data_IF_459066586975
#
_entry.id   IF_459066586975
#
_cell.length_a   1.000
_cell.length_b   1.000
_cell.length_c   1.000
_cell.angle_alpha   90.00
_cell.angle_beta   90.00
_cell.angle_gamma   90.00
#
_symmetry.space_group_name_H-M   'P 1'
#
loop_
_entity.id
_entity.type
_entity.pdbx_description
1 polymer ?
#
# COMPACT_ATOMS: atom_id res chain seq x y z
N UNK A 1 30.82 -16.77 -9.75
CA UNK A 1 30.02 -15.64 -9.55
C UNK A 1 28.34 -15.61 -10.74
N UNK A 2 27.86 -16.14 -10.93
CA UNK A 2 26.29 -15.86 -11.67
C UNK A 2 25.97 -15.00 -10.86
N UNK A 3 25.76 -14.01 -11.86
CA UNK A 3 24.83 -12.79 -11.46
C UNK A 3 23.60 -12.89 -12.26
N UNK A 4 22.35 -13.81 -11.33
CA UNK A 4 20.76 -14.22 -11.82
C UNK A 4 20.42 -12.62 -12.14
N UNK A 5 20.92 -11.84 -13.47
CA UNK A 5 19.59 -11.07 -13.98
C UNK A 5 18.35 -11.37 -13.70
N UNK A 6 17.64 -10.35 -13.00
CA UNK A 6 16.05 -9.95 -12.53
C UNK A 6 16.13 -9.58 -14.22
N UNK A 7 15.39 -10.53 -15.39
CA UNK A 7 14.88 -10.17 -16.66
C UNK A 7 13.46 -9.91 -16.06
N UNK A 8 13.43 -8.56 -16.03
CA UNK A 8 12.08 -7.75 -16.94
C UNK A 8 12.11 -7.75 -17.91
N UNK A 9 11.13 -8.23 -18.74
CA UNK A 9 10.52 -8.65 -20.00
C UNK A 9 11.32 -8.05 -20.56
N UNK A 10 12.27 -7.77 -21.49
CA UNK A 10 12.67 -6.70 -22.39
C UNK A 10 11.43 -7.11 -23.37
N UNK A 11 11.31 -6.05 -23.75
CA UNK A 11 10.35 -6.27 -24.79
C UNK A 11 10.22 -7.09 -26.06
N UNK A 12 9.67 -7.85 -26.15
CA UNK A 12 9.35 -8.86 -27.23
C UNK A 12 8.11 -9.27 -27.41
N UNK A 13 7.27 -8.47 -28.39
CA UNK A 13 6.71 -8.47 -28.98
C UNK A 13 6.27 -9.63 -29.95
N UNK A 14 5.62 -10.56 -29.02
CA UNK A 14 5.38 -11.95 -29.83
C UNK A 14 3.63 -12.17 -29.47
N UNK A 15 3.07 -12.01 -30.65
CA UNK A 15 2.01 -12.65 -30.53
C UNK A 15 1.34 -13.33 -28.99
N UNK A 16 -0.13 -12.56 -29.65
CA UNK A 16 -1.27 -12.88 -28.86
C UNK A 16 -1.48 -14.24 -28.63
N UNK A 17 -1.45 -14.99 -27.76
CA UNK A 17 -2.59 -15.84 -27.60
C UNK A 17 -3.04 -15.63 -25.90
N UNK A 18 -3.62 -15.60 -25.50
CA UNK A 18 -4.43 -15.35 -24.36
C UNK A 18 -4.45 -16.19 -23.61
N UNK A 19 -3.46 -16.03 -22.86
CA UNK A 19 -3.46 -17.23 -21.21
C UNK A 19 -4.39 -16.26 -20.65
N UNK A 20 -5.34 -17.19 -20.08
CA UNK A 20 -6.06 -16.49 -18.54
C UNK A 20 -5.17 -16.84 -17.58
N UNK A 21 -4.72 -15.18 -17.21
CA UNK A 21 -3.99 -15.14 -15.94
C UNK A 21 -4.48 -16.13 -14.65
N UNK A 22 -3.93 -17.20 -14.59
CA UNK A 22 -3.98 -18.01 -13.17
C UNK A 22 -3.60 -17.68 -11.62
N UNK A 23 -4.64 -16.98 -11.17
CA UNK A 23 -4.44 -16.78 -10.09
C UNK A 23 -4.79 -18.05 -9.07
N UNK A 24 -3.58 -18.35 -8.70
CA UNK A 24 -3.89 -20.04 -8.26
C UNK A 24 -4.01 -19.75 -7.04
N UNK A 25 -5.43 -19.98 -6.32
CA UNK A 25 -5.73 -20.26 -4.80
C UNK A 25 -4.84 -21.27 -4.31
N UNK A 26 -4.18 -20.57 -2.84
CA UNK A 26 -3.29 -21.16 -2.56
C UNK A 26 -3.51 -22.66 -1.52
N UNK A 27 -3.87 -23.76 -2.91
CA UNK A 27 -3.86 -24.71 -2.62
C UNK A 27 -2.86 -25.22 -1.80
N UNK A 28 -2.67 -24.81 -0.08
CA UNK A 28 -1.88 -25.32 1.10
C UNK A 28 -2.23 -26.55 1.23
N UNK A 29 -1.52 -27.51 0.13
CA UNK A 29 -1.41 -29.37 1.14
C UNK A 29 -0.84 -28.87 2.33
N UNK A 30 -1.22 -28.23 3.78
CA UNK A 30 -1.03 -28.29 5.02
C UNK A 30 -2.00 -29.35 5.38
N UNK A 31 -0.87 -30.36 5.64
CA UNK A 31 -0.95 -31.62 7.01
C UNK A 31 -1.90 -30.65 8.56
N UNK A 32 -3.05 -32.03 8.44
CA UNK A 32 -3.89 -30.65 9.00
C UNK A 32 -3.89 -30.42 10.71
N UNK A 33 -2.31 -30.04 10.95
CA UNK A 33 -1.62 -29.93 12.52
C UNK A 33 -0.69 -28.74 12.54
N UNK A 34 -0.96 -27.81 11.38
CA UNK A 34 -0.28 -26.34 11.34
C UNK A 34 -1.21 -25.69 11.45
N UNK A 35 -1.48 -24.91 12.93
CA UNK A 35 -2.34 -24.17 13.56
C UNK A 35 -1.87 -22.92 12.22
N UNK A 36 -3.00 -22.74 11.67
CA UNK A 36 -3.60 -21.09 10.58
C UNK A 36 -2.47 -19.92 11.27
N UNK A 37 -1.26 -19.62 11.13
CA UNK A 37 -0.67 -18.52 11.84
C UNK A 37 -1.39 -17.71 10.75
N UNK A 38 -2.42 -17.05 11.05
CA UNK A 38 -2.79 -15.90 10.54
C UNK A 38 -1.42 -14.57 10.22
N UNK A 39 -1.59 -14.69 8.62
CA UNK A 39 0.01 -13.76 8.23
C UNK A 39 -1.14 -12.11 8.63
N UNK A 40 -0.17 -11.21 9.57
CA UNK A 40 -0.78 -10.06 9.63
C UNK A 40 -1.11 -9.21 8.30
N UNK A 41 -2.57 -8.63 8.25
CA UNK A 41 -2.53 -7.90 7.22
C UNK A 41 -2.09 -6.81 6.84
N UNK A 42 -2.20 -6.32 5.55
CA UNK A 42 -1.22 -5.31 4.73
C UNK A 42 -1.76 -4.01 5.56
N UNK A 43 -2.48 -3.99 6.09
CA UNK A 43 -3.57 -2.33 6.50
C UNK A 43 -4.38 -3.33 8.14
N UNK A 44 -4.29 -2.13 9.11
CA UNK A 44 -4.86 -2.92 10.18
C UNK A 44 -6.11 -2.12 10.87
N UNK A 45 -6.10 -0.68 10.13
CA UNK A 45 -7.32 0.08 10.82
C UNK A 45 -8.23 -0.27 10.96
N UNK A 46 -9.70 0.04 11.43
CA UNK A 46 -10.75 -0.09 11.52
C UNK A 46 -11.44 -0.70 10.38
N UNK A 47 -11.03 -1.82 9.70
CA UNK A 47 -11.00 -2.04 8.29
C UNK A 47 -11.66 -3.92 8.49
N UNK A 48 -12.59 -4.39 7.69
CA UNK A 48 -12.58 -5.66 7.66
C UNK A 48 -11.72 -6.32 6.25
N UNK A 49 -11.82 -7.79 6.20
CA UNK A 49 -11.17 -8.23 5.32
C UNK A 49 -12.68 -8.94 4.66
N UNK A 50 -12.61 -9.10 3.20
CA UNK A 50 -13.57 -9.22 2.52
C UNK A 50 -12.90 -10.39 1.26
N UNK A 51 -13.56 -11.07 0.49
CA UNK A 51 -13.51 -12.06 -0.45
C UNK A 51 -13.94 -10.97 -2.06
N UNK A 52 -13.56 -11.62 -2.64
CA UNK A 52 -13.67 -10.84 -3.98
C UNK A 52 -15.00 -11.14 -4.20
N UNK A 53 -15.40 -12.57 -4.34
CA UNK A 53 -16.71 -13.23 -4.97
C UNK A 53 -17.65 -12.22 -3.87
N UNK A 54 -17.33 -12.03 -2.43
CA UNK A 54 -18.29 -10.88 -1.50
C UNK A 54 -18.43 -9.81 -1.64
N UNK A 55 -17.27 -9.29 -2.43
CA UNK A 55 -17.66 -7.95 -3.51
C UNK A 55 -18.44 -7.92 -4.35
N UNK A 56 -18.29 -8.96 -5.61
CA UNK A 56 -18.61 -8.69 -6.58
C UNK A 56 -20.44 -9.24 -6.80
N UNK A 57 -20.52 -9.78 -5.06
CA UNK A 57 -22.20 -10.32 -4.90
C UNK A 57 -22.95 -9.43 -4.22
N UNK A 58 -21.72 -8.91 -3.45
CA UNK A 58 -22.81 -7.62 -2.28
C UNK A 58 -22.49 -6.34 -2.69
N UNK A 59 -21.68 -6.31 -3.53
CA UNK A 59 -21.27 -4.69 -3.10
C UNK A 59 -21.80 -4.17 -4.69
N UNK A 60 -22.34 -3.23 -4.61
CA UNK A 60 -23.04 -2.06 -5.36
C UNK A 60 -22.60 -0.97 -5.22
N UNK A 61 -21.34 -0.10 -5.62
CA UNK A 61 -21.40 1.82 -5.26
C UNK A 61 -22.12 1.78 -6.26
N UNK A 62 -23.01 2.85 -5.77
CA UNK A 62 -24.19 3.83 -6.06
C UNK A 62 -23.74 4.64 -7.15
N UNK A 63 -24.31 5.27 -8.23
CA UNK A 63 -24.15 6.20 -9.04
C UNK A 63 -24.33 7.70 -8.05
N UNK A 64 -23.35 8.20 -8.11
CA UNK A 64 -23.50 9.70 -7.66
C UNK A 64 -23.76 10.73 -8.41
N UNK A 65 -24.30 11.76 -8.48
CA UNK A 65 -24.68 13.05 -9.19
C UNK A 65 -25.02 13.21 -10.60
N UNK A 66 -25.11 12.32 -11.72
CA UNK A 66 -25.65 12.00 -12.95
C UNK A 66 -25.48 10.05 -13.01
N UNK A 67 -26.28 10.63 -14.49
CA UNK A 67 -26.26 9.26 -14.96
C UNK A 67 -25.16 8.51 -15.18
N UNK A 68 -23.65 8.48 -15.13
CA UNK A 68 -22.71 7.78 -15.40
C UNK A 68 -22.50 6.65 -14.33
N UNK A 69 -22.62 5.67 -15.15
CA UNK A 69 -21.84 4.27 -13.80
C UNK A 69 -20.70 4.60 -13.27
N UNK A 70 -20.50 4.21 -11.87
CA UNK A 70 -19.38 4.22 -11.27
C UNK A 70 -18.80 3.72 -11.27
N UNK A 71 -17.31 3.00 -11.67
CA UNK A 71 -16.78 2.15 -11.53
C UNK A 71 -17.13 1.35 -10.37
N UNK A 72 -17.04 0.03 -10.42
CA UNK A 72 -17.21 -0.48 -9.54
C UNK A 72 -15.99 -1.30 -8.56
N UNK A 73 -15.67 -1.39 -7.42
CA UNK A 73 -14.90 -1.68 -6.40
C UNK A 73 -13.92 -3.44 -7.20
N UNK A 74 -14.69 -4.41 -8.15
CA UNK A 74 -14.09 -5.41 -8.22
C UNK A 74 -13.50 -5.21 -9.65
N UNK A 75 -14.55 -4.19 -10.48
CA UNK A 75 -13.78 -3.48 -11.50
C UNK A 75 -12.57 -2.91 -11.45
N UNK A 76 -12.11 -2.14 -10.33
CA UNK A 76 -11.00 -1.54 -10.25
C UNK A 76 -9.68 -2.90 -9.93
N UNK A 77 -10.00 -3.63 -9.18
CA UNK A 77 -9.28 -4.71 -9.00
C UNK A 77 -9.08 -5.79 -10.43
N UNK A 78 -9.83 -6.49 -11.07
CA UNK A 78 -9.62 -6.81 -12.30
C UNK A 78 -8.80 -6.09 -13.19
N UNK A 79 -9.12 -4.97 -13.31
CA UNK A 79 -7.83 -3.90 -14.58
C UNK A 79 -6.68 -3.94 -13.89
N UNK A 80 -6.64 -4.11 -12.47
CA UNK A 80 -5.13 -3.96 -12.16
C UNK A 80 -4.43 -5.41 -11.93
N UNK A 81 -5.47 -6.41 -12.20
CA UNK A 81 -4.82 -8.00 -12.00
C UNK A 81 -4.63 -8.33 -13.56
N UNK A 82 -5.35 -7.41 -14.52
CA UNK A 82 -5.32 -8.12 -15.78
C UNK A 82 -3.57 -6.94 -16.44
N UNK A 83 -3.61 -5.99 -16.02
CA UNK A 83 -2.25 -5.15 -16.39
C UNK A 83 -1.22 -5.99 -15.55
N UNK A 84 -1.58 -6.03 -14.55
CA UNK A 84 -0.34 -7.25 -13.64
C UNK A 84 0.11 -8.62 -14.71
N UNK A 85 -0.97 -9.69 -15.32
CA UNK A 85 -0.88 -10.38 -15.61
C UNK A 85 -0.52 -10.26 -16.97
N UNK A 86 -0.94 -9.23 -17.57
CA UNK A 86 -0.26 -8.85 -19.21
C UNK A 86 1.45 -8.61 -19.14
N UNK A 87 1.77 -7.35 -17.74
CA UNK A 87 3.02 -7.15 -17.99
C UNK A 87 4.29 -7.53 -17.11
N UNK A 88 3.92 -8.92 -16.25
CA UNK A 88 4.41 -9.86 -15.54
C UNK A 88 3.78 -11.90 -16.30
N UNK A 89 4.14 -11.70 -17.42
CA UNK A 89 3.41 -12.83 -17.67
C UNK A 89 4.95 -14.17 -17.74
N UNK A 90 3.92 -14.83 -17.05
CA UNK A 90 4.70 -15.93 -16.97
C UNK A 90 5.13 -15.95 -15.21
N UNK A 91 4.75 -15.27 -14.46
CA UNK A 91 5.01 -15.01 -13.22
C UNK A 91 3.64 -15.71 -12.23
N UNK A 92 3.66 -16.31 -11.17
CA UNK A 92 2.77 -16.72 -10.32
C UNK A 92 2.11 -15.67 -9.40
N UNK A 93 1.39 -15.16 -9.20
CA UNK A 93 0.13 -14.56 -8.25
C UNK A 93 -0.59 -15.48 -6.99
N UNK A 94 -0.26 -14.44 -5.92
CA UNK A 94 -0.40 -14.42 -4.30
C UNK A 94 -2.39 -14.40 -4.75
N UNK A 95 -2.84 -14.57 -3.53
CA UNK A 95 -4.17 -14.48 -3.26
C UNK A 95 -4.41 -12.82 -3.69
N UNK A 96 -5.68 -12.35 -3.65
CA UNK A 96 -5.86 -10.51 -3.70
C UNK A 96 -6.33 -10.58 -2.19
N UNK A 97 -6.20 -9.94 -1.54
CA UNK A 97 -6.09 -9.09 -0.02
C UNK A 97 -6.92 -7.74 -0.22
N UNK A 98 -8.42 -8.19 0.53
CA UNK A 98 -9.22 -7.09 0.31
C UNK A 98 -9.68 -6.59 1.35
N UNK A 99 -9.27 -5.13 1.85
CA UNK A 99 -9.53 -4.61 3.18
C UNK A 99 -10.50 -3.45 2.52
N UNK A 100 -11.59 -3.61 3.52
CA UNK A 100 -12.89 -2.42 2.98
C UNK A 100 -13.44 -1.68 4.60
N UNK A 101 -13.69 -0.37 4.37
CA UNK A 101 -14.40 0.06 5.65
C UNK A 101 -15.40 -0.28 6.21
N UNK A 102 -15.95 0.47 6.83
CA UNK A 102 -17.17 -0.25 7.42
C UNK A 102 -18.48 -0.28 6.02
N UNK A 103 -19.41 -1.08 5.96
CA UNK A 103 -20.09 -1.20 5.25
C UNK A 103 -21.64 0.08 5.46
N UNK A 104 -22.19 0.66 4.39
CA UNK A 104 -22.73 1.36 3.87
C UNK A 104 -23.98 1.40 3.75
N UNK A 105 -25.00 1.32 3.51
CA UNK A 105 -26.63 0.93 3.06
C UNK A 105 -26.53 2.13 1.89
N UNK A 106 -26.45 1.80 0.44
CA UNK A 106 -27.43 2.35 -0.41
C UNK A 106 -28.17 1.77 -1.11
N UNK A 107 -28.45 2.85 -2.38
CA UNK A 107 -29.79 2.33 -3.31
C UNK A 107 -29.55 1.69 -4.22
N UNK A 108 -29.88 0.63 -4.47
CA UNK A 108 -29.74 -0.06 -6.18
C UNK A 108 -29.83 0.95 -6.84
N UNK A 109 -29.32 1.28 -8.25
CA UNK A 109 -28.84 2.31 -9.07
C UNK A 109 -30.14 2.06 -9.95
N UNK A 110 -31.35 1.17 -10.20
CA UNK A 110 -32.49 1.29 -10.38
C UNK A 110 -33.59 1.84 -9.71
N UNK A 111 -33.39 2.01 -8.53
CA UNK A 111 -34.23 2.41 -7.21
C UNK A 111 -33.86 3.91 -6.64
N UNK A 112 -33.01 4.63 -7.55
CA UNK A 112 -32.87 5.69 -7.23
C UNK A 112 -33.43 7.15 -7.75
N UNK A 113 -34.59 6.76 -7.97
CA UNK A 113 -36.10 7.57 -8.52
C UNK A 113 -36.98 7.43 -7.40
N UNK A 114 -36.95 6.30 -7.03
CA UNK A 114 -37.97 5.27 -5.81
C UNK A 114 -38.50 6.44 -4.78
N UNK A 115 -39.53 6.59 -4.32
CA UNK A 115 -39.89 7.33 -2.94
C UNK A 115 -39.22 6.36 -1.55
N UNK A 116 -39.05 6.98 -0.51
CA UNK A 116 -38.59 6.08 0.80
C UNK A 116 -39.36 5.10 0.93
N UNK A 117 -40.83 5.10 0.77
CA UNK A 117 -41.55 4.44 1.40
C UNK A 117 -41.81 2.88 -0.08
N UNK A 118 -41.23 3.19 -1.15
CA UNK A 118 -41.96 2.44 -2.18
C UNK A 118 -40.69 1.52 -2.33
N UNK A 119 -39.30 2.01 -1.50
CA UNK A 119 -38.13 0.73 -1.37
C UNK A 119 -38.43 -0.86 -0.77
N UNK A 120 -37.79 -1.56 -1.75
CA UNK A 120 -38.02 -2.77 -0.88
C UNK A 120 -36.72 -3.60 -0.84
N UNK A 121 -36.44 -4.52 0.09
CA UNK A 121 -35.39 -4.87 0.52
C UNK A 121 -34.11 -5.34 -0.68
N UNK A 122 -34.87 -5.52 -2.21
CA UNK A 122 -33.77 -5.47 -3.54
C UNK A 122 -33.51 -4.35 -3.87
N UNK A 123 -33.85 -3.30 -3.91
CA UNK A 123 -33.44 -1.99 -3.69
C UNK A 123 -32.35 -1.65 -2.42
N UNK A 124 -32.25 -2.38 -1.69
CA UNK A 124 -31.28 -1.54 -0.92
C UNK A 124 -30.10 -2.44 -1.17
N UNK A 125 -28.64 -1.75 -0.86
CA UNK A 125 -27.26 -2.35 -1.55
C UNK A 125 -26.13 -1.98 -0.51
N UNK A 126 -25.40 -2.91 -0.28
CA UNK A 126 -24.42 -2.69 0.27
C UNK A 126 -22.96 -1.47 -0.14
N UNK A 127 -22.25 -0.69 -0.10
CA UNK A 127 -21.11 -0.47 -0.80
C UNK A 127 -20.24 -0.12 0.54
N UNK A 128 -18.70 -0.11 -0.32
CA UNK A 128 -17.90 0.42 1.21
C UNK A 128 -17.43 1.82 0.85
N UNK A 129 -17.15 2.78 1.46
CA UNK A 129 -16.76 4.16 1.50
C UNK A 129 -15.10 4.03 0.97
N UNK A 130 -14.72 3.08 1.34
CA UNK A 130 -13.20 2.86 1.33
C UNK A 130 -12.95 1.66 1.61
N UNK A 131 -12.00 1.32 0.23
CA UNK A 131 -11.51 -0.13 -0.21
C UNK A 131 -10.00 0.15 -0.83
N UNK A 132 -9.57 -0.92 -0.25
CA UNK A 132 -7.40 -1.44 -0.37
C UNK A 132 -7.41 -2.73 -0.63
N UNK A 133 -6.65 -2.97 -1.83
CA UNK A 133 -6.65 -4.60 -2.46
C UNK A 133 -4.96 -4.41 -2.41
N UNK A 134 -4.17 -5.73 -2.14
CA UNK A 134 -2.90 -5.73 -2.37
C UNK A 134 -2.65 -7.68 -2.41
N UNK A 135 -1.86 -7.75 -3.54
CA UNK A 135 -1.78 -9.26 -4.36
C UNK A 135 -0.18 -9.38 -4.28
N UNK A 136 0.71 -10.62 -4.01
CA UNK A 136 1.74 -10.31 -4.39
C UNK A 136 2.42 -11.21 -5.33
N UNK A 137 3.22 -11.09 -6.23
CA UNK A 137 4.33 -12.10 -6.90
C UNK A 137 5.02 -13.07 -6.27
N UNK A 138 4.83 -14.13 -6.38
CA UNK A 138 5.12 -15.20 -5.67
C UNK A 138 6.36 -15.59 -6.11
N UNK A 139 6.83 -15.58 -7.47
CA UNK A 139 7.62 -15.88 -8.24
C UNK A 139 9.29 -14.59 -7.97
N UNK A 140 8.55 -13.61 -7.66
CA UNK A 140 9.56 -12.34 -7.72
C UNK A 140 9.44 -12.47 -6.01
N UNK A 141 10.65 -13.06 -5.41
CA UNK A 141 10.82 -12.90 -4.09
C UNK A 141 12.80 -12.43 -3.78
N UNK A 142 13.00 -11.90 -2.83
CA UNK A 142 14.37 -11.64 -2.25
C UNK A 142 14.48 -11.86 -0.53
N UNK A 143 15.67 -11.85 -0.62
CA UNK A 143 16.18 -11.67 0.55
C UNK A 143 17.05 -10.42 0.94
N UNK A 144 16.56 -9.31 1.65
CA UNK A 144 17.20 -8.28 2.31
C UNK A 144 16.92 -8.19 3.48
N UNK A 145 18.69 -8.02 4.05
CA UNK A 145 18.47 -7.61 5.56
C UNK A 145 17.92 -8.36 6.85
N UNK A 146 17.63 -9.87 6.21
CA UNK A 146 17.75 -11.08 7.10
C UNK A 146 16.42 -11.22 6.59
N UNK A 147 15.11 -10.47 6.07
CA UNK A 147 13.67 -10.57 5.72
C UNK A 147 13.60 -11.38 4.10
N UNK A 148 12.51 -11.89 4.06
CA UNK A 148 12.13 -12.44 2.60
C UNK A 148 11.17 -10.99 2.22
N UNK A 149 11.54 -10.78 1.24
CA UNK A 149 10.46 -9.70 0.45
C UNK A 149 10.02 -10.35 -0.81
N UNK A 150 8.62 -9.75 -1.38
CA UNK A 150 7.93 -10.14 -2.43
C UNK A 150 7.55 -8.97 -3.08
N UNK A 151 7.80 -8.93 -4.42
CA UNK A 151 7.26 -7.55 -4.93
C UNK A 151 5.35 -7.80 -4.88
N UNK A 152 4.62 -6.95 -4.70
CA UNK A 152 3.32 -7.10 -4.34
C UNK A 152 2.69 -5.59 -5.37
N UNK A 153 1.83 -5.93 -5.82
CA UNK A 153 0.76 -4.71 -6.34
C UNK A 153 -0.46 -4.59 -6.03
N UNK A 154 -1.41 -3.78 -5.61
CA UNK A 154 -2.32 -3.20 -5.47
C UNK A 154 -2.83 -1.73 -5.72
N UNK A 155 -3.80 -1.25 -4.69
CA UNK A 155 -4.62 -0.34 -5.13
C UNK A 155 -5.68 0.55 -3.74
N UNK A 156 -5.51 1.44 -3.57
CA UNK A 156 -7.10 2.39 -2.92
C UNK A 156 -7.80 3.13 -3.54
N UNK A 157 -9.12 2.94 -3.27
CA UNK A 157 -9.92 3.27 -3.59
C UNK A 157 -10.50 4.22 -2.60
N UNK A 158 -10.93 5.76 -2.40
CA UNK A 158 -11.59 6.29 -1.13
C UNK A 158 -12.77 6.89 -1.93
N UNK A 159 -14.14 7.19 -1.64
CA UNK A 159 -15.39 7.52 -2.36
C UNK A 159 -15.21 9.16 -1.88
N UNK A 160 -14.85 9.27 -0.73
CA UNK A 160 -14.49 10.34 0.32
C UNK A 160 -13.79 11.47 -0.40
N UNK A 161 -12.25 11.15 -1.16
CA UNK A 161 -11.32 12.42 -1.79
C UNK A 161 -12.14 12.35 -3.38
N UNK A 162 -13.26 11.80 -3.74
CA UNK A 162 -14.12 12.05 -5.03
C UNK A 162 -15.46 13.30 -4.91
N UNK A 163 -15.43 14.35 -5.96
CA UNK A 163 -16.87 14.86 -5.95
C UNK A 163 -17.83 14.22 -6.11
N UNK A 164 -18.36 13.00 -5.73
CA UNK A 164 -19.71 12.59 -5.95
C UNK A 164 -21.12 13.29 -6.33
N UNK A 165 -20.54 14.36 -6.39
CA UNK A 165 -22.17 14.73 -6.33
C UNK A 165 -22.26 15.84 -7.94
N UNK A 166 -20.90 16.21 -8.12
CA UNK A 166 -20.11 16.72 -9.54
C UNK A 166 -20.69 16.45 -10.61
N UNK A 167 -21.11 16.88 -11.55
CA UNK A 167 -21.83 16.32 -13.04
C UNK A 167 -20.30 16.42 -13.74
N UNK A 168 -19.99 15.10 -14.54
CA UNK A 168 -18.71 14.82 -14.78
C UNK A 168 -17.43 15.12 -13.98
N UNK A 169 -17.55 14.39 -12.69
CA UNK A 169 -16.62 14.53 -12.26
C UNK A 169 -15.73 13.30 -11.86
N UNK A 170 -14.06 13.27 -12.43
CA UNK A 170 -13.21 12.05 -12.67
C UNK A 170 -13.37 11.22 -11.34
N UNK A 171 -13.22 10.43 -11.37
CA UNK A 171 -12.83 8.90 -10.11
C UNK A 171 -11.85 9.07 -9.96
N UNK A 172 -11.46 8.89 -8.78
CA UNK A 172 -9.97 8.63 -8.01
C UNK A 172 -9.47 7.17 -7.66
N UNK A 173 -8.61 7.12 -7.88
CA UNK A 173 -7.80 5.88 -7.12
C UNK A 173 -6.28 6.06 -7.30
N UNK A 174 -5.42 5.16 -6.44
CA UNK A 174 -4.19 5.21 -6.26
C UNK A 174 -3.72 3.20 -6.46
N UNK A 175 -2.80 3.78 -7.36
CA UNK A 175 -2.24 2.20 -7.82
C UNK A 175 -0.74 2.41 -6.89
N UNK A 176 -0.27 1.51 -7.00
CA UNK A 176 0.75 1.22 -6.02
C UNK A 176 1.81 -0.15 -6.47
N UNK A 177 2.85 -0.52 -6.53
CA UNK A 177 3.60 -1.15 -6.63
C UNK A 177 4.84 -1.22 -5.67
N UNK A 178 5.27 -2.28 -5.19
CA UNK A 178 6.50 -2.00 -4.22
C UNK A 178 6.77 -3.01 -3.60
N UNK A 179 7.47 -3.35 -2.40
CA UNK A 179 7.92 -4.57 -1.62
C UNK A 179 7.39 -4.89 -0.61
N UNK A 180 6.72 -6.07 -0.25
CA UNK A 180 6.28 -6.56 0.99
C UNK A 180 6.90 -7.37 1.71
N UNK A 181 7.10 -7.41 3.11
CA UNK A 181 8.21 -8.34 4.03
C UNK A 181 6.83 -9.20 4.01
N UNK A 182 7.42 -10.34 4.25
CA UNK A 182 6.57 -11.97 4.31
C UNK A 182 5.50 -11.92 5.74
N UNK A 183 6.78 -11.47 6.82
CA UNK A 183 6.09 -12.00 8.02
C UNK A 183 5.09 -11.21 8.90
N UNK A 184 5.36 -10.09 8.78
CA UNK A 184 5.11 -8.75 9.03
C UNK A 184 4.07 -8.22 8.17
N UNK A 185 4.10 -8.42 7.22
CA UNK A 185 3.21 -7.80 5.45
C UNK A 185 3.42 -6.57 5.81
N UNK A 186 4.49 -5.89 6.29
CA UNK A 186 5.04 -4.24 5.76
C UNK A 186 4.90 -4.14 4.66
N UNK A 187 4.66 -3.17 4.15
CA UNK A 187 4.81 -2.20 2.51
C UNK A 187 6.27 -1.19 2.67
N UNK A 188 6.45 -1.72 1.63
CA UNK A 188 7.67 -0.65 1.47
C UNK A 188 7.65 -0.25 0.00
N UNK A 189 6.93 1.35 0.39
CA UNK A 189 6.61 2.08 -0.94
C UNK A 189 8.01 3.15 -1.69
N UNK A 190 8.06 3.45 -2.28
CA UNK A 190 8.90 4.61 -3.41
C UNK A 190 8.59 5.54 -3.91
N UNK A 191 8.42 6.42 -4.15
CA UNK A 191 8.09 7.41 -4.83
C UNK A 191 7.49 7.13 -6.52
N UNK A 192 8.59 6.18 -6.94
CA UNK A 192 7.99 5.95 -8.45
C UNK A 192 7.30 4.12 -8.58
N UNK A 193 7.30 4.32 -7.25
CA UNK A 193 5.94 3.07 -6.82
C UNK A 193 4.86 3.21 -6.76
N UNK A 194 3.98 4.71 -6.74
CA UNK A 194 2.73 5.35 -6.69
C UNK A 194 2.67 5.92 -7.58
N UNK A 195 1.31 5.66 -8.10
CA UNK A 195 1.05 6.87 -9.36
C UNK A 195 0.32 7.92 -8.56
N UNK A 196 0.24 8.26 -7.32
CA UNK A 196 -0.31 9.41 -6.88
C UNK A 196 -1.89 9.25 -6.77
N UNK A 197 -2.38 10.56 -7.16
CA UNK A 197 -4.02 10.41 -7.17
C UNK A 197 -4.36 10.92 -8.69
N UNK A 198 -4.89 9.40 -9.24
CA UNK A 198 -5.23 8.90 -10.53
C UNK A 198 -6.39 9.69 -10.71
N UNK A 199 -6.77 10.40 -11.85
CA UNK A 199 -8.31 10.68 -11.56
C UNK A 199 -8.49 9.96 -13.64
N UNK A 200 -9.72 9.67 -13.47
CA UNK A 200 -10.01 9.00 -14.53
C UNK A 200 -11.22 8.86 -14.97
N UNK A 201 -11.81 8.72 -16.40
CA UNK A 201 -13.07 9.02 -16.85
C UNK A 201 -13.53 7.66 -17.16
N UNK A 202 -12.76 6.33 -16.94
CA UNK A 202 -13.51 4.92 -17.70
C UNK A 202 -12.16 3.88 -17.13
N UNK A 203 -12.49 2.84 -16.80
CA UNK A 203 -11.95 1.73 -16.19
C UNK A 203 -10.52 1.35 -17.28
N UNK A 204 -10.63 1.62 -18.08
CA UNK A 204 -9.37 1.77 -19.49
C UNK A 204 -8.49 2.55 -19.14
N UNK A 205 -8.33 3.90 -18.57
CA UNK A 205 -7.46 5.04 -17.95
C UNK A 205 -6.91 4.03 -16.56
N UNK A 206 -7.65 3.07 -15.87
CA UNK A 206 -6.70 2.20 -14.68
C UNK A 206 -5.40 1.40 -15.23
N UNK A 207 -6.67 0.65 -16.41
CA UNK A 207 -5.29 -0.16 -17.33
C UNK A 207 -4.25 0.53 -17.97
N UNK A 208 -4.31 1.55 -18.37
CA UNK A 208 -3.27 2.36 -19.08
C UNK A 208 -2.51 2.91 -17.96
N UNK A 209 -2.85 3.18 -16.75
CA UNK A 209 -1.76 3.78 -15.89
C UNK A 209 -1.07 2.98 -15.22
N UNK A 210 -1.60 1.58 -14.59
CA UNK A 210 -1.15 0.45 -14.32
C UNK A 210 -0.19 -0.07 -15.09
N UNK A 211 0.14 0.22 -16.44
CA UNK A 211 1.22 -0.53 -17.27
C UNK A 211 2.14 0.44 -16.84
N UNK A 212 1.70 1.97 -17.19
CA UNK A 212 2.88 2.84 -17.09
C UNK A 212 3.80 2.78 -15.71
N UNK A 213 2.79 2.65 -14.75
CA UNK A 213 3.66 2.60 -13.22
C UNK A 213 4.56 1.31 -13.58
N UNK A 214 4.28 0.27 -13.54
CA UNK A 214 4.76 -0.87 -14.00
C UNK A 214 6.09 -1.25 -14.55
N UNK A 215 6.11 0.20 -15.84
CA UNK A 215 7.35 -0.10 -17.02
C UNK A 215 8.10 1.11 -16.08
N UNK A 216 7.40 2.19 -15.40
CA UNK A 216 8.49 3.38 -14.72
C UNK A 216 9.42 2.72 -13.43
N UNK A 217 8.94 2.17 -12.69
CA UNK A 217 9.15 1.44 -11.44
C UNK A 217 10.29 0.27 -11.67
N UNK A 218 11.50 0.42 -10.86
CA UNK A 218 12.61 0.20 -11.10
C UNK A 218 13.02 -1.15 -9.62
N UNK A 219 12.41 -1.97 -9.73
CA UNK A 219 12.91 -2.54 -8.61
C UNK A 219 13.68 -3.35 -8.33
N UNK A 220 14.95 -3.26 -9.14
CA UNK A 220 16.45 -3.38 -8.47
C UNK A 220 16.90 -2.36 -7.70
N UNK A 221 16.37 -1.04 -7.93
CA UNK A 221 16.80 0.24 -8.11
C UNK A 221 16.58 0.04 -6.18
N UNK A 222 15.33 0.38 -6.51
CA UNK A 222 14.66 0.17 -5.16
C UNK A 222 15.22 -0.82 -3.97
N UNK A 223 15.47 -2.02 -4.19
CA UNK A 223 16.04 -3.26 -3.45
C UNK A 223 17.51 -3.03 -3.13
N UNK A 224 18.41 -1.89 -3.64
CA UNK A 224 19.34 -1.45 -3.81
C UNK A 224 19.55 -0.33 -2.39
N UNK A 225 18.22 0.57 -2.71
CA UNK A 225 18.06 1.58 -1.52
C UNK A 225 17.74 0.49 0.15
N UNK A 226 16.62 -0.84 -0.22
CA UNK A 226 16.24 -0.56 0.80
C UNK A 226 17.46 -1.18 1.99
N UNK A 227 18.40 -2.44 0.79
CA UNK A 227 19.39 -2.83 1.69
C UNK A 227 20.41 -2.08 2.34
N UNK A 228 20.54 -0.75 1.68
CA UNK A 228 21.78 -0.16 2.63
C UNK A 228 21.01 0.35 3.76
N UNK A 229 19.88 0.14 3.97
CA UNK A 229 19.60 0.57 5.27
C UNK A 229 19.86 -0.53 6.45
N UNK A 230 19.85 -1.59 5.88
CA UNK A 230 19.90 -2.41 7.14
C UNK A 230 21.86 -1.97 7.70
N UNK A 231 22.61 -1.16 6.75
CA UNK A 231 24.29 -1.01 7.19
C UNK A 231 24.15 0.52 7.94
N UNK A 232 23.38 1.08 8.09
CA UNK A 232 23.34 2.43 9.34
C UNK A 232 22.49 1.65 10.54
N UNK A 233 22.85 2.37 11.54
CA UNK A 233 22.61 2.15 12.65
C UNK A 233 22.43 3.21 13.54
N UNK A 234 21.30 3.26 14.41
CA UNK A 234 20.68 4.49 15.08
C UNK A 234 20.79 3.53 16.82
N UNK A 235 21.41 4.70 17.21
CA UNK A 235 21.85 4.95 18.76
C UNK A 235 20.37 4.72 19.81
N UNK A 236 20.42 4.61 20.55
CA UNK A 236 19.03 4.88 21.43
C UNK A 236 18.96 6.30 21.42
N UNK A 237 20.04 6.89 22.08
CA UNK A 237 19.49 8.06 21.96
C UNK A 237 19.46 9.19 20.94
N UNK A 238 19.88 8.78 19.82
CA UNK A 238 19.31 9.10 18.18
C UNK A 238 18.01 8.90 18.12
N UNK A 239 17.66 7.69 18.30
CA UNK A 239 16.04 7.21 18.13
C UNK A 239 14.85 7.92 19.05
N UNK A 240 15.47 8.28 20.59
CA UNK A 240 14.76 9.22 21.28
C UNK A 240 14.70 10.56 20.68
N UNK A 241 15.75 11.06 20.03
CA UNK A 241 15.99 12.47 19.54
C UNK A 241 14.71 12.24 17.94
N UNK A 242 15.01 11.13 17.27
CA UNK A 242 13.93 11.56 16.10
C UNK A 242 12.45 11.03 16.66
N UNK A 243 11.70 10.66 17.91
CA UNK A 243 10.63 10.48 18.13
C UNK A 243 10.50 12.11 19.14
N UNK A 244 11.06 12.68 19.31
CA UNK A 244 11.08 14.20 20.32
C UNK A 244 10.66 14.89 19.19
N UNK A 245 11.60 15.15 18.04
CA UNK A 245 12.05 15.92 17.15
C UNK A 245 10.56 15.66 16.46
N UNK A 246 9.90 14.75 15.74
CA UNK A 246 8.54 14.15 14.78
C UNK A 246 7.67 14.57 16.25
N UNK A 247 7.32 14.73 17.16
CA UNK A 247 6.83 15.27 18.15
C UNK A 247 6.56 17.05 17.82
N UNK A 248 7.87 17.36 18.08
CA UNK A 248 8.05 18.66 17.89
C UNK A 248 7.72 19.35 16.58
N UNK A 249 8.20 18.34 15.20
CA UNK A 249 7.70 18.76 13.84
C UNK A 249 6.21 19.15 14.09
N UNK A 250 5.05 18.58 14.84
CA UNK A 250 3.63 18.32 14.28
C UNK A 250 2.89 19.65 14.97
N UNK A 251 3.92 20.60 15.94
CA UNK A 251 3.52 22.12 16.78
C UNK A 251 4.52 22.99 15.75
N UNK A 252 4.88 22.70 15.17
CA UNK A 252 5.93 23.76 14.38
C UNK A 252 5.28 24.96 13.77
N UNK A 253 5.40 26.37 13.51
CA UNK A 253 5.18 27.12 12.20
C UNK A 253 4.80 26.74 11.12
N UNK A 254 4.06 27.26 10.37
CA UNK A 254 4.06 26.52 8.89
C UNK A 254 5.49 26.89 8.26
N UNK A 255 5.43 28.11 8.91
CA UNK A 255 7.15 28.86 7.99
C UNK A 255 8.37 27.82 8.75
N UNK A 256 8.72 27.30 9.46
CA UNK A 256 10.15 26.18 9.64
C UNK A 256 9.25 25.20 9.19
N UNK A 257 8.09 24.67 9.44
CA UNK A 257 7.67 23.56 8.50
C UNK A 257 7.98 22.95 6.97
N UNK A 258 8.22 24.27 6.43
CA UNK A 258 8.69 24.59 4.76
C UNK A 258 10.16 24.44 4.41
N UNK A 259 10.60 24.67 5.78
CA UNK A 259 12.63 23.87 5.28
C UNK A 259 12.73 23.10 6.15
N UNK A 260 11.65 22.09 6.24
CA UNK A 260 11.91 20.69 6.75
C UNK A 260 11.37 19.69 5.61
N UNK A 261 12.12 18.14 5.82
CA UNK A 261 11.78 17.61 5.44
C UNK A 261 9.98 17.17 5.46
N UNK A 262 9.09 16.80 4.69
CA UNK A 262 7.74 16.80 4.65
C UNK A 262 7.62 15.53 4.95
N UNK A 263 6.78 15.65 6.92
CA UNK A 263 6.42 14.54 7.42
C UNK A 263 5.11 14.11 7.56
N UNK A 264 4.14 13.10 7.57
CA UNK A 264 2.86 13.07 7.60
C UNK A 264 2.70 12.26 8.29
N UNK A 265 3.40 11.09 9.00
CA UNK A 265 3.49 10.65 10.57
C UNK A 265 2.55 11.76 11.61
N UNK A 266 1.08 11.03 12.03
CA UNK A 266 0.27 11.39 12.71
C UNK A 266 0.97 11.31 14.47
N UNK A 267 0.44 11.86 15.58
CA UNK A 267 0.54 11.14 16.92
C UNK A 267 0.10 9.72 17.04
N UNK A 268 -0.69 9.12 16.62
CA UNK A 268 -1.17 7.62 16.63
C UNK A 268 0.34 6.91 16.32
N UNK A 269 0.79 6.95 15.08
CA UNK A 269 1.88 6.50 14.41
C UNK A 269 3.23 6.75 15.09
N UNK A 270 3.51 7.61 15.64
CA UNK A 270 4.75 8.21 16.59
C UNK A 270 4.72 7.15 18.13
N UNK A 271 3.23 7.25 18.51
CA UNK A 271 3.10 6.18 19.70
C UNK A 271 3.11 5.14 19.08
N UNK A 272 2.48 4.28 18.06
CA UNK A 272 3.13 3.26 17.96
C UNK A 272 4.35 2.71 17.58
N UNK A 273 4.77 3.58 16.58
CA UNK A 273 6.59 3.26 16.46
C UNK A 273 7.49 3.28 17.28
N UNK A 274 7.09 4.24 18.73
CA UNK A 274 7.98 4.32 19.92
C UNK A 274 7.35 3.15 20.28
N UNK A 275 6.28 2.64 20.96
CA UNK A 275 6.02 1.18 21.48
C UNK A 275 6.75 -0.13 21.19
N UNK A 276 6.32 0.14 19.61
CA UNK A 276 7.51 -1.00 18.34
C UNK A 276 8.70 -1.32 19.08
N UNK A 277 9.39 0.43 19.29
CA UNK A 277 11.03 0.31 19.41
C UNK A 277 10.92 -1.00 20.57
N UNK A 278 10.69 -1.09 22.13
CA UNK A 278 10.70 -1.62 22.96
C UNK A 278 9.81 -3.07 22.47
N UNK A 279 8.83 -3.21 21.98
CA UNK A 279 8.12 -4.66 22.04
C UNK A 279 7.91 -5.50 20.44
N UNK A 280 8.31 -4.53 19.71
CA UNK A 280 8.12 -5.23 18.31
C UNK A 280 9.26 -6.45 18.11
N UNK A 281 8.66 -7.51 18.26
CA UNK A 281 9.67 -8.91 18.10
C UNK A 281 10.54 -8.90 16.95
N UNK A 282 10.71 -8.22 16.20
CA UNK A 282 11.34 -8.65 14.58
C UNK A 282 12.40 -7.15 14.71
N UNK A 283 11.97 -6.09 14.93
CA UNK A 283 12.46 -4.92 14.69
C UNK A 283 12.91 -4.26 15.69
N UNK A 284 12.04 -4.61 16.73
CA UNK A 284 12.58 -3.65 17.96
C UNK A 284 13.95 -3.93 18.80
N UNK A 285 14.22 -3.52 19.45
CA UNK A 285 15.48 -3.06 20.12
C UNK A 285 16.16 -4.38 20.66
N UNK A 286 15.16 -5.01 21.68
CA UNK A 286 14.87 -6.75 21.86
C UNK A 286 16.62 -7.00 22.91
N UNK A 287 17.08 -6.30 23.68
CA UNK A 287 18.55 -6.42 23.83
C UNK A 287 19.34 -5.73 23.44
N UNK A 288 19.33 -5.62 21.93
CA UNK A 288 20.08 -4.90 21.02
C UNK A 288 20.56 -3.23 21.64
N UNK A 289 21.64 -3.07 21.51
CA UNK A 289 22.78 -1.66 21.85
C UNK A 289 21.65 -0.63 21.00
N UNK A 290 21.87 -0.96 19.79
CA UNK A 290 21.45 -0.06 18.37
C UNK A 290 19.75 -1.08 17.69
N UNK A 291 19.55 -0.34 16.66
CA UNK A 291 18.42 -0.51 15.48
C UNK A 291 19.04 -0.33 14.37
N UNK A 292 18.64 -0.38 13.47
CA UNK A 292 19.20 -0.31 11.66
C UNK A 292 17.72 0.91 11.62
N UNK A 293 18.38 1.62 10.61
CA UNK A 293 18.01 2.73 9.90
C UNK A 293 16.39 1.59 9.44
N UNK A 294 16.96 0.06 8.65
CA UNK A 294 15.83 -0.55 8.29
C UNK A 294 14.96 -1.11 9.33
N UNK A 295 15.01 -1.31 10.45
CA UNK A 295 13.85 -1.62 11.58
C UNK A 295 13.84 -0.17 11.91
N UNK A 296 14.30 1.26 11.77
CA UNK A 296 13.34 2.83 12.14
C UNK A 296 12.19 2.58 10.83
N UNK A 297 12.41 1.91 9.66
CA UNK A 297 11.44 1.97 8.60
C UNK A 297 10.52 0.77 8.66
N UNK A 298 11.24 -0.05 9.35
CA UNK A 298 9.98 -1.35 9.53
C UNK A 298 8.79 -0.61 10.64
N UNK A 299 9.34 -0.11 11.61
CA UNK A 299 8.63 0.84 12.48
C UNK A 299 7.36 1.59 12.57
N UNK A 300 7.80 2.05 11.88
CA UNK A 300 7.06 3.56 11.08
C UNK A 300 6.29 2.86 9.76
N UNK A 301 6.74 1.34 9.01
CA UNK A 301 5.68 1.08 8.44
C UNK A 301 4.87 0.60 8.54
N UNK A 302 4.70 -0.72 10.38
CA UNK A 302 4.16 -0.91 10.88
C UNK A 302 3.21 0.09 11.96
N UNK A 303 3.21 1.18 11.97
CA UNK A 303 2.35 1.99 12.42
C UNK A 303 1.67 2.47 11.42
N UNK A 304 2.52 2.57 10.10
CA UNK A 304 1.13 3.11 8.77
C UNK A 304 0.13 2.69 9.15
N UNK A 305 0.11 1.19 9.05
CA UNK A 305 -0.64 -0.01 8.98
C UNK A 305 -1.88 0.75 10.05
N UNK A 306 -1.96 1.35 10.86
CA UNK A 306 -2.83 1.69 11.73
C UNK A 306 -3.90 3.31 11.00
N UNK A 307 -3.37 3.37 9.81
CA UNK A 307 -4.10 4.73 9.34
C UNK A 307 -5.16 3.82 8.70
N UNK A 308 -6.21 5.34 8.56
CA UNK A 308 -6.98 5.14 7.36
C UNK A 308 -6.42 4.74 5.96
N UNK A 309 -7.34 4.20 5.19
CA UNK A 309 -7.22 3.56 3.90
C UNK A 309 -7.20 4.69 2.69
N UNK A 310 -7.40 6.03 3.00
CA UNK A 310 -7.07 7.06 2.30
C UNK A 310 -5.75 7.95 2.58
N UNK A 311 -5.20 7.45 3.49
CA UNK A 311 -3.79 8.07 4.46
C UNK A 311 -2.93 6.70 4.18
N UNK A 312 -3.11 5.61 4.07
CA UNK A 312 -2.08 4.23 4.33
C UNK A 312 -0.92 4.51 3.47
N UNK A 313 -1.44 4.92 1.61
CA UNK A 313 0.19 4.50 0.71
C UNK A 313 0.74 5.43 1.35
N UNK A 314 0.65 7.18 1.13
CA UNK A 314 1.54 8.13 1.66
C UNK A 314 1.46 8.22 2.73
N UNK A 315 1.18 7.24 3.99
CA UNK A 315 2.20 7.44 4.76
C UNK A 315 3.34 5.73 4.94
N UNK A 316 3.43 5.57 4.63
CA UNK A 316 4.23 4.15 4.12
C UNK A 316 5.23 4.71 3.30
N UNK A 317 4.99 4.95 1.99
CA UNK A 317 6.04 6.09 1.13
C UNK A 317 6.65 7.12 1.91
N UNK A 318 6.02 7.48 2.83
CA UNK A 318 6.95 8.66 3.65
C UNK A 318 7.71 8.38 5.14
N UNK A 319 7.17 7.02 5.30
CA UNK A 319 7.94 6.36 6.32
C UNK A 319 9.59 5.95 5.72
N UNK A 320 9.18 5.10 4.70
CA UNK A 320 10.55 4.86 3.45
C UNK A 320 11.32 5.77 3.66
N UNK A 321 10.55 6.81 2.90
CA UNK A 321 11.60 8.33 2.72
C UNK A 321 11.89 8.61 3.81
N UNK A 322 11.58 8.83 5.26
CA UNK A 322 11.74 9.19 6.27
C UNK A 322 13.37 8.29 6.93
N UNK A 323 13.13 7.62 6.33
CA UNK A 323 14.41 6.68 6.84
C UNK A 323 15.67 6.56 5.84
N UNK A 324 15.39 6.87 4.85
CA UNK A 324 16.13 7.31 3.74
C UNK A 324 17.02 8.47 4.04
N UNK A 325 16.50 9.24 4.11
CA UNK A 325 16.85 10.64 5.21
C UNK A 325 17.46 10.65 6.17
N UNK A 326 17.00 10.13 7.06
CA UNK A 326 17.73 9.55 8.36
C UNK A 326 19.04 8.83 8.51
N UNK A 327 19.33 7.81 7.55
CA UNK A 327 20.10 7.45 6.43
C UNK A 327 21.08 8.23 6.37
N UNK A 328 20.95 9.17 5.46
CA UNK A 328 21.81 10.21 4.41
C UNK A 328 22.17 11.36 5.70
N UNK A 329 21.67 11.27 6.61
CA UNK A 329 22.06 12.82 7.66
C UNK A 329 23.05 11.72 8.52
N UNK A 330 22.91 10.42 9.17
CA UNK A 330 24.14 9.89 9.79
C UNK A 330 25.49 9.51 8.99
N UNK A 331 25.00 10.01 7.32
CA UNK A 331 26.42 9.19 6.68
C UNK A 331 27.06 10.93 6.02
N UNK A 332 26.59 11.69 6.58
CA UNK A 332 26.90 13.15 6.12
C UNK A 332 26.49 13.26 4.80
N UNK A 333 25.25 12.78 4.04
CA UNK A 333 25.01 12.91 3.07
C UNK A 333 23.97 13.84 2.67
N UNK A 334 23.01 14.43 3.86
CA UNK A 334 22.19 15.00 4.06
C UNK A 334 21.89 16.42 3.14
N UNK A 335 20.98 16.41 2.02
CA UNK A 335 20.76 17.46 1.36
C UNK A 335 19.73 17.98 1.64
N UNK A 336 18.60 17.66 2.12
CA UNK A 336 17.45 17.94 2.35
C UNK A 336 16.97 18.14 4.28
N UNK A 337 17.96 18.24 5.20
CA UNK A 337 17.93 18.94 6.30
C UNK A 337 17.32 17.80 7.57
N UNK A 338 17.14 16.47 7.05
CA UNK A 338 17.06 15.21 7.62
C UNK A 338 17.51 15.34 8.92
N UNK A 339 18.94 15.61 9.14
CA UNK A 339 19.82 16.11 10.04
C UNK A 339 19.27 16.93 11.39
N UNK A 340 18.05 17.64 11.01
CA UNK A 340 17.20 18.47 12.16
C UNK A 340 16.62 17.24 13.12
N UNK A 341 16.12 16.37 12.57
CA UNK A 341 15.63 14.78 13.67
C UNK A 341 17.04 14.65 14.34
N UNK A 342 18.27 14.45 14.57
CA UNK A 342 19.23 13.88 14.89
C UNK A 342 19.63 14.84 15.85
N UNK A 343 19.24 16.53 16.12
CA UNK A 343 20.08 16.82 16.92
C UNK A 343 18.81 17.58 18.48
#
# INVERSE_FOLDING_TARGET
METTNLLLPSTRMTRMGMVNPTFIEDAVIVSEKEQKKEHPNFIESNTSGITLEELETNCIVPSFGDNQLTISHQTFIHRIEEAASMFFAGETFGNTEIRVSHKILGRHPSALTKRKEELKPEDETIYYQRMAFCFHIRTICREINGEEVHLCIGGVRSLNEENLYGKKSPEKFKIFIGWRVRVCSNLMLTCDGLTGRLEVMGDTDIYIAALKLFQTFNPEQNLRLLETLGRTMISQEQFCQIIGRLRLYQVLPASQMKELPKVILGDSNINAATKGYIDNPNFGLRGRAKISCWDLMQLLNEAAKQSYIDKFLERNQNATDFAVGIQKALRWEDTENYGWFLR
#
